data_IF_710806843258
#
_entry.id   IF_710806843258
#
_cell.length_a   1.000
_cell.length_b   1.000
_cell.length_c   1.000
_cell.angle_alpha   90.00
_cell.angle_beta   90.00
_cell.angle_gamma   90.00
#
_symmetry.space_group_name_H-M   'P 1'
#
loop_
_entity.id
_entity.type
_entity.pdbx_description
1 polymer ?
#
# COMPACT_ATOMS: atom_id res chain seq x y z
N UNK A 1 11.48 -10.99 15.74
CA UNK A 1 11.55 -11.08 14.52
C UNK A 1 12.10 -9.83 13.66
N UNK A 2 11.93 -8.45 14.21
CA UNK A 2 12.61 -7.54 13.38
C UNK A 2 14.28 -7.62 13.49
N UNK A 3 14.87 -7.95 14.30
CA UNK A 3 15.78 -8.20 14.80
C UNK A 3 16.93 -9.49 14.26
N UNK A 4 15.82 -9.92 13.88
CA UNK A 4 16.98 -11.42 13.31
C UNK A 4 16.62 -11.36 11.72
N UNK A 5 15.54 -10.68 11.33
CA UNK A 5 15.36 -10.37 9.67
C UNK A 5 16.50 -9.24 9.17
N UNK A 6 16.93 -8.15 10.29
CA UNK A 6 17.96 -6.92 9.85
C UNK A 6 19.56 -7.96 9.82
N UNK A 7 19.49 -9.18 10.73
CA UNK A 7 20.61 -9.31 10.99
C UNK A 7 21.25 -10.50 9.83
N UNK A 8 19.56 -11.68 9.60
CA UNK A 8 19.91 -12.36 8.29
C UNK A 8 20.04 -11.72 6.75
N UNK A 9 20.12 -10.42 6.79
CA UNK A 9 19.83 -9.58 5.48
C UNK A 9 21.39 -8.53 5.81
N UNK A 10 22.31 -9.28 6.25
CA UNK A 10 23.40 -8.62 6.39
C UNK A 10 23.63 -7.04 6.95
N UNK A 11 22.88 -6.51 7.94
CA UNK A 11 23.21 -4.87 8.33
C UNK A 11 24.27 -5.26 9.09
N UNK A 12 25.10 -4.61 9.45
CA UNK A 12 25.65 -4.00 10.47
C UNK A 12 25.15 -3.88 11.76
N UNK A 13 26.25 -3.90 12.76
CA UNK A 13 25.48 -3.76 14.31
C UNK A 13 24.95 -2.97 14.52
N UNK A 14 25.68 -1.65 13.55
CA UNK A 14 25.36 0.18 14.27
C UNK A 14 24.08 0.18 13.49
N UNK A 15 23.52 -0.33 12.14
CA UNK A 15 22.46 -0.16 11.40
C UNK A 15 21.56 -1.11 12.06
N UNK A 16 21.46 -2.27 12.94
CA UNK A 16 20.75 -2.89 13.44
C UNK A 16 20.12 -2.32 14.50
N UNK A 17 20.93 -1.59 15.53
CA UNK A 17 20.78 -1.15 16.66
C UNK A 17 20.01 0.65 16.46
N UNK A 18 20.47 1.32 15.25
CA UNK A 18 19.68 2.79 14.82
C UNK A 18 18.38 2.25 14.36
N UNK A 19 18.19 0.96 13.74
CA UNK A 19 16.68 1.16 12.79
C UNK A 19 15.67 0.22 14.13
N UNK A 20 16.01 -0.53 14.90
CA UNK A 20 15.25 -1.35 15.94
C UNK A 20 15.16 0.12 17.40
N UNK A 21 15.98 1.27 17.49
CA UNK A 21 15.81 2.40 18.23
C UNK A 21 14.47 3.31 17.46
N UNK A 22 15.12 3.31 16.21
CA UNK A 22 14.01 4.36 15.73
C UNK A 22 12.63 3.59 15.81
N UNK A 23 12.52 2.32 15.16
CA UNK A 23 11.16 1.43 15.20
C UNK A 23 10.75 1.91 17.36
N UNK A 24 11.54 1.41 17.87
CA UNK A 24 10.82 1.40 19.31
C UNK A 24 10.38 2.98 19.98
N UNK A 25 11.18 4.02 19.46
CA UNK A 25 11.09 5.65 19.46
C UNK A 25 10.22 6.32 18.76
N UNK A 26 9.61 5.82 17.73
CA UNK A 26 9.29 6.83 16.63
C UNK A 26 8.38 6.11 15.83
N UNK A 27 8.00 4.39 15.98
CA UNK A 27 6.97 3.53 15.43
C UNK A 27 5.88 3.08 16.30
N UNK A 28 6.54 2.39 17.29
CA UNK A 28 6.01 1.80 18.71
C UNK A 28 4.90 2.69 18.86
N UNK A 29 5.10 4.24 19.29
CA UNK A 29 4.02 5.35 20.25
C UNK A 29 2.87 5.10 19.09
N UNK A 30 3.33 4.93 17.46
CA UNK A 30 2.29 4.71 16.68
C UNK A 30 1.65 3.64 16.24
N UNK A 31 1.34 2.57 17.20
CA UNK A 31 0.86 1.55 16.55
C UNK A 31 -0.57 1.25 17.38
N UNK A 32 -0.86 1.88 18.23
CA UNK A 32 -1.84 1.74 18.95
C UNK A 32 -2.28 1.40 19.76
N UNK A 33 -2.99 0.59 20.31
CA UNK A 33 -3.73 -0.01 21.69
C UNK A 33 -2.96 -1.67 21.01
N UNK A 34 -2.28 -2.91 21.91
CA UNK A 34 -1.64 -3.86 21.38
C UNK A 34 -2.50 -5.14 21.12
N UNK A 35 -2.67 -5.43 19.65
CA UNK A 35 -3.55 -6.05 19.24
C UNK A 35 -4.54 -7.81 20.29
N UNK A 36 -5.30 -7.98 21.21
CA UNK A 36 -5.22 -9.02 22.21
C UNK A 36 -6.64 -9.49 20.99
N UNK A 37 -6.73 -11.00 21.79
CA UNK A 37 -7.35 -12.03 20.85
C UNK A 37 -9.11 -11.62 21.45
N UNK A 38 -9.37 -11.65 22.36
CA UNK A 38 -10.78 -11.55 22.54
C UNK A 38 -11.35 -10.01 22.59
N UNK A 39 -10.59 -9.00 22.40
CA UNK A 39 -11.00 -7.47 22.58
C UNK A 39 -10.81 -7.13 20.54
N UNK A 40 -12.16 -6.50 20.03
CA UNK A 40 -12.02 -6.17 18.62
C UNK A 40 -12.72 -4.51 19.15
N UNK A 41 -11.98 -3.85 20.20
CA UNK A 41 -11.67 -2.73 21.04
C UNK A 41 -10.32 -2.19 20.58
N UNK A 42 -10.15 -1.75 19.10
CA UNK A 42 -9.03 -1.45 18.21
C UNK A 42 -9.24 -1.02 16.80
N UNK A 43 -8.20 0.27 16.09
CA UNK A 43 -8.28 -0.06 15.44
C UNK A 43 -8.18 -1.22 14.21
N UNK A 44 -8.59 -1.09 12.84
CA UNK A 44 -8.60 -2.31 12.17
C UNK A 44 -8.03 -1.77 10.82
N UNK A 45 -6.76 -2.23 10.99
CA UNK A 45 -5.65 -1.63 9.98
C UNK A 45 -5.80 -2.17 8.42
N UNK A 46 -6.19 -2.02 7.01
CA UNK A 46 -6.33 -2.58 5.75
C UNK A 46 -4.97 -3.03 5.83
N UNK A 47 -3.73 -3.22 6.09
CA UNK A 47 -2.16 -3.26 6.46
C UNK A 47 -2.38 -5.14 6.68
N UNK A 48 -2.99 -5.60 7.11
CA UNK A 48 -2.65 -7.62 7.12
C UNK A 48 -3.97 -7.87 7.19
N UNK A 49 -4.40 -9.10 6.84
CA UNK A 49 -5.59 -9.62 7.11
C UNK A 49 -6.41 -9.59 8.28
N UNK A 50 -5.64 -9.67 9.38
CA UNK A 50 -6.08 -9.50 10.92
C UNK A 50 -5.70 -8.38 11.19
N UNK A 51 -6.27 -7.03 10.80
CA UNK A 51 -6.30 -5.69 11.19
C UNK A 51 -5.25 -5.16 11.86
N UNK A 52 -4.45 -5.70 11.98
CA UNK A 52 -3.31 -4.94 12.58
C UNK A 52 -1.90 -4.56 11.93
N UNK A 53 -1.11 -3.06 12.45
CA UNK A 53 -1.00 -2.19 12.03
C UNK A 53 0.48 -1.87 11.18
N UNK A 54 1.26 -3.18 11.53
CA UNK A 54 2.24 -3.26 11.43
C UNK A 54 3.10 -4.49 10.90
N UNK A 55 3.41 -4.74 9.43
CA UNK A 55 4.14 -5.75 8.72
C UNK A 55 5.47 -5.67 8.42
N UNK A 56 6.56 -6.16 8.75
CA UNK A 56 8.14 -6.29 8.12
C UNK A 56 7.54 -7.23 6.41
N UNK A 57 8.69 -7.14 5.38
CA UNK A 57 8.60 -7.62 4.46
C UNK A 57 9.93 -7.64 4.07
N UNK A 58 11.04 -8.42 3.49
CA UNK A 58 12.08 -8.19 2.65
C UNK A 58 12.43 -8.42 1.31
N UNK A 59 13.00 -7.96 0.79
CA UNK A 59 13.55 -7.61 -0.73
C UNK A 59 14.50 -8.74 -0.71
N UNK A 60 14.03 -9.93 -1.21
CA UNK A 60 15.02 -11.08 -1.05
C UNK A 60 16.02 -10.73 -2.26
N UNK A 61 15.99 -9.74 -3.34
CA UNK A 61 16.66 -9.63 -4.38
C UNK A 61 18.12 -8.96 -4.02
N UNK A 62 17.94 -7.78 -3.37
CA UNK A 62 18.90 -7.19 -2.48
C UNK A 62 18.95 -6.90 -1.06
N UNK A 63 18.47 -7.89 -0.14
CA UNK A 63 18.51 -8.30 1.50
C UNK A 63 17.95 -6.95 1.79
N UNK A 64 17.07 -6.15 1.03
CA UNK A 64 16.58 -4.58 1.92
C UNK A 64 15.72 -5.26 2.84
N UNK A 65 15.35 -4.82 4.21
CA UNK A 65 14.26 -5.32 4.96
C UNK A 65 13.50 -3.30 4.88
N UNK A 66 12.18 -3.78 4.63
CA UNK A 66 10.76 -2.56 4.53
C UNK A 66 10.06 -3.55 6.02
N UNK A 67 8.98 -2.23 6.43
CA UNK A 67 8.29 -2.74 7.39
C UNK A 67 7.56 -1.55 7.28
N UNK A 68 6.07 -1.81 6.85
CA UNK A 68 5.20 -0.86 6.87
C UNK A 68 3.97 -0.59 8.19
N UNK A 69 3.68 0.14 8.54
CA UNK A 69 2.45 0.71 9.41
C UNK A 69 1.34 1.59 8.97
N UNK A 70 0.37 1.85 9.75
CA UNK A 70 -0.59 2.64 9.62
C UNK A 70 -0.53 3.14 11.13
N UNK A 71 0.26 4.50 10.87
CA UNK A 71 -0.02 5.39 12.15
C UNK A 71 -1.70 5.43 12.99
N UNK A 72 -1.62 5.16 14.46
CA UNK A 72 -2.71 5.14 15.31
C UNK A 72 -2.36 6.20 16.60
N UNK A 73 -3.46 6.74 16.70
CA UNK A 73 -3.07 7.61 17.74
C UNK A 73 -4.51 7.59 18.88
N UNK A 74 -4.55 8.46 19.96
CA UNK A 74 -5.32 8.62 20.90
C UNK A 74 -6.67 9.01 20.22
N UNK A 75 -7.19 10.55 19.53
CA UNK A 75 -7.40 10.16 18.61
C UNK A 75 -8.19 9.42 17.51
N UNK A 76 -7.89 8.36 17.28
CA UNK A 76 -7.73 7.57 16.16
C UNK A 76 -9.80 6.85 16.69
N UNK A 77 -10.30 6.70 15.69
CA UNK A 77 -10.97 6.13 15.97
C UNK A 77 -12.46 6.80 16.49
N UNK A 78 -12.13 8.25 17.41
CA UNK A 78 -12.93 9.00 17.94
C UNK A 78 -13.67 10.02 17.13
N UNK A 79 -14.99 11.08 17.85
CA UNK A 79 -15.19 11.77 17.39
C UNK A 79 -14.48 12.54 16.85
N UNK A 80 -13.12 12.72 17.02
CA UNK A 80 -12.06 13.95 16.69
C UNK A 80 -11.11 13.04 15.49
N UNK A 81 -11.31 11.80 15.03
CA UNK A 81 -10.67 11.67 14.23
C UNK A 81 -11.01 9.92 13.34
N UNK A 82 -12.35 10.08 13.52
CA UNK A 82 -13.21 8.81 13.24
C UNK A 82 -12.27 7.91 11.94
N UNK A 83 -11.97 8.48 10.97
CA UNK A 83 -11.47 7.81 9.95
C UNK A 83 -9.95 7.80 9.60
N UNK A 84 -9.49 7.75 11.18
CA UNK A 84 -7.84 7.94 11.13
C UNK A 84 -7.07 8.70 10.10
N UNK A 85 -7.79 10.02 9.43
CA UNK A 85 -6.91 11.12 8.63
C UNK A 85 -6.38 11.91 9.12
N UNK A 86 -5.71 11.70 10.56
CA UNK A 86 -4.89 12.70 11.15
C UNK A 86 -3.53 12.17 11.68
N UNK A 87 -3.86 11.10 12.28
CA UNK A 87 -2.65 10.60 12.88
C UNK A 87 -1.28 10.06 12.40
N UNK A 88 -1.48 9.99 11.05
CA UNK A 88 0.13 10.29 10.01
C UNK A 88 0.23 11.48 10.29
N UNK A 89 0.09 12.59 10.42
CA UNK A 89 0.76 14.21 10.43
C UNK A 89 1.92 13.36 11.54
N UNK A 90 1.43 13.16 12.78
CA UNK A 90 2.23 13.05 14.26
C UNK A 90 3.64 12.43 14.02
N UNK A 91 3.21 11.51 13.31
CA UNK A 91 4.27 10.11 13.15
C UNK A 91 5.20 10.49 11.78
N UNK A 92 4.78 11.17 11.13
CA UNK A 92 5.88 11.40 9.91
C UNK A 92 6.33 13.22 10.47
N UNK A 93 5.89 13.42 11.55
CA UNK A 93 6.89 14.77 12.17
C UNK A 93 8.43 14.52 12.98
N UNK A 94 7.93 13.00 13.54
CA UNK A 94 8.66 12.17 14.43
C UNK A 94 10.00 11.33 13.20
N UNK A 95 9.90 11.11 12.23
CA UNK A 95 10.49 10.27 11.03
C UNK A 95 11.27 12.32 10.34
N UNK A 96 10.29 12.98 9.46
CA UNK A 96 11.39 14.19 9.13
C UNK A 96 12.59 14.45 10.05
N UNK A 97 11.95 14.99 11.41
CA UNK A 97 13.33 15.33 12.38
C UNK A 97 14.45 14.59 12.63
N UNK A 98 14.39 12.95 11.93
CA UNK A 98 15.51 12.59 12.44
C UNK A 98 15.80 12.12 10.75
N UNK A 99 15.06 12.25 9.92
CA UNK A 99 16.14 12.22 7.86
C UNK A 99 15.74 13.44 7.20
N UNK A 100 16.66 14.13 7.12
CA UNK A 100 16.31 15.23 6.71
C UNK A 100 16.43 15.44 5.08
N UNK A 101 16.10 14.16 4.41
CA UNK A 101 16.21 13.73 3.10
C UNK A 101 14.83 14.00 2.63
N UNK A 102 14.02 13.46 3.79
CA UNK A 102 12.33 13.58 3.73
C UNK A 102 11.87 14.81 3.56
N UNK A 103 11.16 14.51 1.84
CA UNK A 103 10.47 15.65 1.24
C UNK A 103 9.12 14.90 0.88
N UNK A 104 7.89 15.96 1.41
CA UNK A 104 6.53 16.08 1.71
C UNK A 104 5.48 16.70 0.52
N UNK A 105 6.13 17.31 -0.85
CA UNK A 105 5.89 17.61 -1.21
C UNK A 105 4.37 17.11 -1.93
N UNK A 106 4.99 15.75 -2.86
CA UNK A 106 4.00 14.75 -3.45
C UNK A 106 2.46 14.78 -2.20
N UNK A 107 3.18 13.86 -0.97
CA UNK A 107 2.44 13.71 0.19
C UNK A 107 1.71 14.53 0.57
N UNK A 108 1.90 15.83 0.91
CA UNK A 108 0.81 16.85 0.52
C UNK A 108 -0.62 16.81 -0.11
N UNK A 109 -0.07 16.88 -1.52
CA UNK A 109 -1.01 16.87 -2.38
C UNK A 109 -1.80 15.57 -2.51
N UNK A 110 -1.15 14.39 -2.13
CA UNK A 110 -2.10 13.46 -2.73
C UNK A 110 -3.14 13.09 -1.33
N UNK A 111 -2.36 13.63 -0.02
CA UNK A 111 -3.01 13.30 0.86
C UNK A 111 -4.30 14.37 1.07
N UNK A 112 -4.18 15.49 0.38
CA UNK A 112 -5.13 16.57 -0.02
C UNK A 112 -6.49 16.03 -0.63
N UNK A 113 -5.80 15.61 -1.76
CA UNK A 113 -6.74 14.89 -2.92
C UNK A 113 -7.27 13.83 -2.76
N UNK A 114 -6.57 12.73 -2.17
CA UNK A 114 -6.98 11.54 -1.75
C UNK A 114 -7.41 11.03 -0.69
N UNK A 115 -7.75 11.67 0.36
CA UNK A 115 -7.75 11.32 1.72
C UNK A 115 -9.09 12.38 2.13
N UNK A 116 -10.01 12.06 3.15
CA UNK A 116 -10.98 12.79 3.99
C UNK A 116 -10.40 14.12 4.25
N UNK A 117 -11.06 15.22 3.85
CA UNK A 117 -11.24 16.35 4.51
C UNK A 117 -11.86 16.61 6.27
N UNK A 118 -11.67 17.18 6.55
CA UNK A 118 -12.91 17.29 7.93
C UNK A 118 -13.94 17.46 7.61
N UNK A 119 -14.25 18.15 6.63
CA UNK A 119 -16.18 18.55 6.14
C UNK A 119 -16.29 17.37 5.58
N UNK A 120 -15.48 16.35 4.92
CA UNK A 120 -16.03 14.89 4.36
C UNK A 120 -16.28 13.64 5.24
N UNK A 121 -15.45 14.10 6.36
CA UNK A 121 -15.45 12.86 7.49
C UNK A 121 -16.87 13.55 8.16
N UNK A 122 -16.90 14.73 8.26
CA UNK A 122 -18.46 14.85 9.27
C UNK A 122 -19.67 14.60 8.34
N UNK A 123 -19.45 14.72 7.26
CA UNK A 123 -20.52 14.64 5.90
C UNK A 123 -20.69 12.99 6.40
N UNK A 124 -19.45 12.12 5.95
CA UNK A 124 -19.48 10.65 6.24
C UNK A 124 -19.95 10.02 7.71
N UNK A 125 -19.41 10.65 8.19
CA UNK A 125 -20.33 10.29 9.99
C UNK A 125 -22.26 10.90 10.15
N UNK A 126 -22.16 11.72 9.44
CA UNK A 126 -24.06 11.94 9.19
C UNK A 126 -24.93 11.06 8.56
N UNK A 127 -24.22 10.54 7.31
CA UNK A 127 -24.63 9.59 6.48
C UNK A 127 -24.63 7.43 7.24
N UNK A 128 -24.36 7.82 8.27
CA UNK A 128 -24.47 6.48 9.04
C UNK A 128 -23.55 5.73 8.69
N UNK A 129 -23.61 4.10 8.81
CA UNK A 129 -22.81 3.00 8.87
C UNK A 129 -22.12 2.90 7.56
N UNK A 130 -20.80 2.94 7.08
CA UNK A 130 -20.34 2.46 5.82
C UNK A 130 -20.10 0.90 5.93
N UNK A 131 -20.54 0.19 4.89
CA UNK A 131 -20.70 -0.75 4.55
C UNK A 131 -19.19 -1.90 4.87
N UNK A 132 -18.11 -0.92 4.60
CA UNK A 132 -16.56 -1.19 4.70
C UNK A 132 -16.11 -1.14 6.22
N UNK A 133 -15.93 -2.29 6.62
CA UNK A 133 -15.48 -2.01 8.56
C UNK A 133 -13.78 -1.49 8.69
N UNK A 134 -13.19 -1.52 7.17
CA UNK A 134 -11.97 -1.24 7.22
C UNK A 134 -11.88 0.27 6.70
N UNK A 135 -11.43 0.92 7.68
CA UNK A 135 -11.54 2.78 7.16
C UNK A 135 -10.29 3.37 6.99
N UNK A 136 -8.96 2.61 6.89
CA UNK A 136 -7.69 3.44 6.58
C UNK A 136 -7.49 4.45 5.60
N UNK A 137 -6.69 5.72 5.63
CA UNK A 137 -6.75 6.38 4.94
C UNK A 137 -5.59 6.29 4.24
N UNK A 138 -4.13 5.88 4.71
CA UNK A 138 -2.50 5.70 4.88
C UNK A 138 -1.93 5.12 5.49
N UNK A 139 -1.29 5.05 4.67
CA UNK A 139 0.13 4.01 5.85
C UNK A 139 1.43 4.82 5.35
N UNK A 140 2.61 4.40 6.03
CA UNK A 140 3.71 4.88 5.96
C UNK A 140 4.75 3.16 5.38
N UNK A 141 6.01 3.62 5.24
CA UNK A 141 6.84 2.11 4.74
C UNK A 141 7.93 2.64 4.79
N UNK A 142 9.00 2.26 5.28
CA UNK A 142 10.38 2.58 5.93
C UNK A 142 11.21 1.54 4.88
N UNK A 143 11.64 1.79 3.31
CA UNK A 143 12.92 0.90 3.45
C UNK A 143 14.40 1.30 3.69
N UNK A 144 14.96 0.32 4.66
CA UNK A 144 15.60 0.39 5.42
C UNK A 144 17.14 0.25 4.74
N UNK A 145 18.36 1.35 4.56
CA UNK A 145 19.39 1.32 3.79
C UNK A 145 20.50 1.49 4.24
N UNK A 146 21.51 0.68 4.36
CA UNK A 146 22.47 1.38 5.65
C UNK A 146 22.29 1.71 6.80
N UNK A 147 22.18 3.23 7.36
CA UNK A 147 21.84 3.48 8.16
C UNK A 147 20.94 4.35 8.32
N UNK A 148 20.41 4.69 6.78
CA UNK A 148 19.51 5.45 6.78
C UNK A 148 17.99 5.03 6.00
N UNK A 149 17.28 5.67 5.95
CA UNK A 149 15.70 5.25 5.39
C UNK A 149 15.28 5.76 4.05
N UNK A 150 14.20 4.94 3.11
CA UNK A 150 13.59 5.99 2.40
C UNK A 150 12.38 5.89 2.98
N UNK A 151 11.35 6.83 3.25
CA UNK A 151 9.93 6.73 3.73
C UNK A 151 9.09 6.81 2.28
N UNK A 152 8.50 5.94 2.40
CA UNK A 152 7.04 5.77 1.59
C UNK A 152 5.75 5.99 2.10
N UNK A 153 4.64 6.60 1.53
CA UNK A 153 3.61 6.72 1.54
C UNK A 153 2.24 5.41 0.85
N UNK A 154 1.46 4.74 1.64
CA UNK A 154 0.16 4.20 0.54
C UNK A 154 -1.20 4.89 1.09
N UNK A 155 -2.22 5.84 0.07
CA UNK A 155 -3.14 6.07 0.47
C UNK A 155 -4.43 5.81 -0.22
N UNK A 156 -5.06 5.28 0.26
CA UNK A 156 -6.44 4.68 -0.11
C UNK A 156 -7.93 6.04 -0.24
N UNK A 157 -7.88 5.98 -1.66
CA UNK A 157 -8.99 6.82 -1.58
C UNK A 157 -10.26 6.48 -1.53
N UNK A 158 -10.84 4.96 -1.23
CA UNK A 158 -12.40 4.57 -1.33
C UNK A 158 -13.38 5.54 -0.68
N UNK A 159 -12.99 5.87 0.63
CA UNK A 159 -13.63 6.76 1.73
C UNK A 159 -13.61 8.08 0.77
N UNK A 160 -12.72 8.88 0.24
CA UNK A 160 -13.08 10.02 -0.43
C UNK A 160 -13.43 9.91 -1.88
N UNK A 161 -14.01 8.66 -2.33
CA UNK A 161 -14.64 8.22 -3.68
C UNK A 161 -16.21 8.31 -2.80
N UNK A 162 -16.46 7.57 -2.11
CA UNK A 162 -17.73 7.63 -1.25
C UNK A 162 -18.42 9.19 -0.67
N UNK A 163 -17.82 10.03 -0.15
CA UNK A 163 -17.92 11.28 0.04
C UNK A 163 -18.03 11.97 -1.10
N UNK A 164 -16.94 12.26 -2.09
CA UNK A 164 -17.39 12.88 -3.18
C UNK A 164 -18.26 12.40 -4.39
N UNK A 165 -18.72 11.46 -4.55
CA UNK A 165 -19.11 10.66 -5.48
C UNK A 165 -18.44 10.37 -6.82
N UNK A 166 -17.37 10.70 -6.78
CA UNK A 166 -16.47 9.78 -7.76
C UNK A 166 -15.74 8.58 -7.56
N UNK A 167 -15.26 7.90 -8.33
CA UNK A 167 -14.77 7.20 -8.54
C UNK A 167 -13.11 6.92 -7.86
N UNK A 168 -12.62 5.81 -7.83
CA UNK A 168 -11.03 5.59 -7.09
C UNK A 168 -9.80 5.95 -8.26
N UNK A 169 -10.52 5.46 -9.13
CA UNK A 169 -9.61 5.58 -10.49
C UNK A 169 -9.85 7.25 -11.20
N UNK A 170 -10.92 7.72 -11.02
CA UNK A 170 -11.00 9.19 -11.63
C UNK A 170 -10.35 9.64 -10.37
N UNK A 171 -10.48 9.61 -9.24
CA UNK A 171 -9.45 10.43 -8.07
C UNK A 171 -8.32 10.27 -8.11
N UNK A 172 -7.34 9.18 -8.37
CA UNK A 172 -6.13 8.69 -8.57
C UNK A 172 -5.91 9.37 -9.76
N UNK A 173 -5.91 9.26 -10.93
CA UNK A 173 -5.70 9.52 -12.43
C UNK A 173 -5.93 10.80 -12.54
N UNK A 174 -7.02 11.92 -11.90
CA UNK A 174 -7.14 13.55 -11.68
C UNK A 174 -5.82 13.98 -11.19
N UNK A 175 -5.14 13.01 -9.34
CA UNK A 175 -4.80 13.67 -8.65
C UNK A 175 -3.58 13.96 -9.51
N UNK A 176 -2.79 12.06 -10.00
CA UNK A 176 -1.62 12.56 -10.40
C UNK A 176 -1.43 13.28 -11.83
N UNK A 177 -2.72 13.20 -12.53
CA UNK A 177 -2.84 14.48 -13.44
C UNK A 177 -2.63 16.20 -13.31
N UNK A 178 -2.82 15.91 -12.47
CA UNK A 178 -2.41 17.30 -11.83
C UNK A 178 -1.25 17.64 -11.31
N UNK A 179 -0.24 16.59 -10.62
CA UNK A 179 1.09 16.74 -10.91
C UNK A 179 2.24 16.66 -11.73
N UNK A 180 1.49 16.23 -13.25
CA UNK A 180 2.12 15.67 -14.21
C UNK A 180 2.35 17.53 -14.91
N UNK A 181 1.40 18.69 -14.25
CA UNK A 181 1.18 19.51 -15.15
C UNK A 181 2.54 20.47 -14.76
N UNK A 182 3.32 20.16 -13.78
CA UNK A 182 4.51 20.73 -13.07
C UNK A 182 5.62 19.21 -13.04
N UNK A 183 5.28 18.41 -13.43
CA UNK A 183 6.36 17.40 -13.99
C UNK A 183 5.98 16.18 -14.88
N UNK A 184 6.33 16.82 -16.27
CA UNK A 184 6.02 16.82 -17.03
C UNK A 184 6.28 15.10 -17.68
N UNK A 185 7.26 14.75 -17.05
CA UNK A 185 7.55 13.72 -17.07
C UNK A 185 7.13 11.92 -16.93
N UNK A 186 5.93 12.27 -15.74
CA UNK A 186 5.33 11.33 -15.65
C UNK A 186 4.17 10.87 -16.59
N UNK A 187 3.47 11.88 -17.40
CA UNK A 187 2.65 11.96 -18.27
C UNK A 187 2.79 10.76 -19.39
N UNK A 188 3.60 10.68 -19.86
CA UNK A 188 3.40 9.32 -20.78
C UNK A 188 3.55 7.71 -20.82
N UNK A 189 3.74 7.50 -19.23
CA UNK A 189 3.71 6.56 -18.21
C UNK A 189 1.90 6.93 -17.73
N UNK A 190 1.28 7.50 -17.38
CA UNK A 190 -0.06 7.81 -16.91
C UNK A 190 -0.68 7.70 -18.00
N UNK A 191 -0.84 8.52 -18.91
CA UNK A 191 -1.81 8.06 -20.18
C UNK A 191 -1.86 6.78 -20.89
N UNK A 192 -0.40 5.98 -20.50
CA UNK A 192 -0.33 4.44 -21.18
C UNK A 192 -1.62 3.70 -19.86
N UNK A 193 -1.11 3.90 -18.86
CA UNK A 193 -1.73 3.47 -17.37
C UNK A 193 -3.34 3.84 -17.68
N UNK A 194 -3.72 4.84 -17.73
CA UNK A 194 -4.99 5.45 -17.99
C UNK A 194 -6.02 4.84 -19.39
N UNK A 195 -5.20 4.62 -20.03
CA UNK A 195 -5.54 3.84 -21.50
C UNK A 195 -6.01 2.48 -21.54
N UNK A 196 -5.01 1.77 -20.30
CA UNK A 196 -5.38 0.49 -19.93
C UNK A 196 -6.18 -0.21 -18.98
N UNK A 197 -6.43 0.52 -17.85
CA UNK A 197 -7.30 1.06 -17.37
C UNK A 197 -8.71 0.80 -17.40
N UNK A 198 -8.54 1.88 -18.38
CA UNK A 198 -10.06 2.35 -19.59
C UNK A 198 -10.73 1.03 -20.13
N UNK A 199 -9.21 0.40 -20.64
CA UNK A 199 -9.90 -0.59 -21.45
C UNK A 199 -10.07 -1.73 -20.76
N UNK A 200 -9.89 -1.82 -19.68
CA UNK A 200 -10.15 -2.49 -18.51
C UNK A 200 -11.60 -2.71 -17.46
N UNK A 201 -12.40 -1.31 -18.13
CA UNK A 201 -13.41 -1.14 -17.07
C UNK A 201 -14.56 -1.74 -17.87
N UNK A 202 -15.99 -1.35 -17.13
CA UNK A 202 -17.17 -1.97 -17.36
C UNK A 202 -17.18 -3.15 -15.80
N UNK A 203 -18.42 -3.73 -16.24
CA UNK A 203 -19.68 -4.15 -15.09
C UNK A 203 -19.02 -5.40 -14.66
N UNK A 204 -18.67 -5.93 -15.88
CA UNK A 204 -17.99 -7.19 -15.72
C UNK A 204 -16.39 -7.32 -15.77
N UNK A 205 -15.29 -6.25 -15.14
CA UNK A 205 -14.20 -6.00 -14.93
C UNK A 205 -13.78 -6.79 -13.87
N UNK A 206 -13.08 -7.38 -14.27
CA UNK A 206 -12.39 -8.27 -12.91
C UNK A 206 -11.12 -7.31 -11.65
N UNK A 207 -10.76 -6.11 -12.47
CA UNK A 207 -9.70 -4.97 -12.17
C UNK A 207 -10.39 -3.87 -11.65
N UNK A 208 -9.72 -3.65 -10.64
CA UNK A 208 -10.22 -2.26 -10.04
C UNK A 208 -8.64 -0.92 -9.58
N UNK A 209 -8.93 -0.08 -9.76
CA UNK A 209 -7.76 0.96 -9.18
C UNK A 209 -7.89 0.63 -7.93
N UNK A 210 -7.06 0.60 -6.93
CA UNK A 210 -7.42 0.46 -4.94
C UNK A 210 -6.63 1.34 -4.59
N UNK A 211 -5.36 1.79 -4.79
CA UNK A 211 -4.46 2.89 -3.94
C UNK A 211 -3.24 3.81 -4.87
N UNK A 212 -2.82 4.48 -4.21
CA UNK A 212 -2.02 4.84 -4.57
C UNK A 212 -0.37 5.10 -3.60
N UNK A 213 0.66 5.04 -4.06
CA UNK A 213 1.90 4.87 -3.27
C UNK A 213 2.65 5.96 -3.70
N UNK A 214 4.01 6.48 -3.28
CA UNK A 214 4.67 7.49 -3.76
C UNK A 214 5.68 7.75 -2.71
N UNK A 215 7.27 7.39 -2.96
CA UNK A 215 8.18 7.96 -2.30
C UNK A 215 8.34 9.42 -2.27
N UNK A 216 8.84 9.80 -0.72
CA UNK A 216 8.39 10.68 0.12
C UNK A 216 10.22 11.16 0.05
N UNK A 217 10.72 11.65 -1.12
CA UNK A 217 12.35 12.81 -1.20
C UNK A 217 11.79 13.26 -2.50
N UNK A 218 12.65 14.01 -2.68
CA UNK A 218 12.65 15.03 -3.57
C UNK A 218 11.60 14.54 -5.10
N UNK A 219 10.68 15.00 -5.58
CA UNK A 219 9.99 15.61 -6.88
C UNK A 219 10.90 14.23 -7.80
N UNK A 220 11.88 14.97 -7.88
CA UNK A 220 12.91 14.78 -9.43
C UNK A 220 13.33 12.93 -8.95
N UNK A 221 12.96 12.61 -8.11
CA UNK A 221 13.51 10.68 -7.94
C UNK A 221 12.33 10.75 -7.28
N UNK A 222 11.43 10.82 -6.98
CA UNK A 222 10.67 9.88 -6.30
C UNK A 222 9.56 9.51 -7.50
N UNK A 223 8.44 8.36 -7.48
CA UNK A 223 7.80 7.65 -7.93
C UNK A 223 6.65 7.56 -7.65
N UNK A 224 5.66 7.38 -8.39
CA UNK A 224 4.25 7.24 -8.13
C UNK A 224 4.22 5.89 -8.74
N UNK A 225 3.36 5.04 -7.75
CA UNK A 225 3.10 3.63 -8.10
C UNK A 225 1.40 3.79 -7.58
N UNK A 226 0.53 3.15 -8.72
CA UNK A 226 -1.01 2.99 -8.94
C UNK A 226 -1.30 1.16 -8.87
N UNK A 227 -2.10 1.24 -7.44
CA UNK A 227 -2.73 -0.16 -7.72
C UNK A 227 -3.45 -0.79 -8.27
N UNK A 228 -3.84 -1.80 -8.82
CA UNK A 228 -4.42 -2.46 -9.74
C UNK A 228 -4.62 -3.93 -8.66
N UNK A 229 -5.91 -3.93 -8.51
CA UNK A 229 -6.68 -5.17 -7.53
C UNK A 229 -7.36 -5.98 -9.01
N UNK A 230 -6.53 -7.11 -8.99
CA UNK A 230 -7.24 -7.81 -9.70
C UNK A 230 -7.74 -9.33 -9.34
N UNK A 231 -8.90 -9.57 -9.49
CA UNK A 231 -9.97 -11.02 -8.86
C UNK A 231 -9.80 -11.98 -9.60
N UNK A 232 -10.01 -11.89 -10.76
CA UNK A 232 -9.54 -13.13 -11.67
C UNK A 232 -8.04 -13.33 -11.27
N UNK A 233 -7.50 -14.31 -10.53
CA UNK A 233 -6.08 -15.24 -10.40
C UNK A 233 -5.80 -16.36 -11.25
N UNK A 234 -5.14 -16.06 -12.52
CA UNK A 234 -5.25 -16.57 -13.53
C UNK A 234 -3.48 -16.46 -14.34
N UNK A 235 -2.72 -17.21 -15.14
CA UNK A 235 -1.95 -16.70 -16.00
C UNK A 235 -2.07 -15.75 -16.70
N UNK A 236 -3.23 -16.27 -17.55
CA UNK A 236 -3.36 -15.03 -18.28
C UNK A 236 -3.61 -13.51 -17.91
N UNK A 237 -4.70 -13.61 -16.88
CA UNK A 237 -4.80 -12.19 -16.34
C UNK A 237 -3.65 -11.77 -15.89
N UNK A 238 -2.46 -12.49 -15.25
CA UNK A 238 -0.90 -12.32 -14.96
C UNK A 238 -0.60 -11.20 -16.36
N UNK A 239 -0.16 -12.14 -17.02
CA UNK A 239 0.26 -11.85 -18.30
C UNK A 239 -0.43 -10.24 -19.23
N UNK A 240 -1.63 -10.33 -18.92
CA UNK A 240 -2.61 -9.07 -18.90
C UNK A 240 -1.86 -7.76 -18.62
N UNK A 241 -2.11 -8.22 -17.07
CA UNK A 241 -1.51 -6.98 -16.41
C UNK A 241 -0.07 -6.76 -16.66
N UNK A 242 0.87 -7.59 -16.89
CA UNK A 242 2.44 -7.66 -16.78
C UNK A 242 2.56 -6.74 -18.39
N UNK A 243 1.98 -6.91 -19.48
CA UNK A 243 2.36 -6.41 -20.88
C UNK A 243 1.08 -5.16 -20.87
N UNK A 244 0.25 -4.73 -19.97
CA UNK A 244 -0.59 -3.74 -20.15
C UNK A 244 -1.55 -4.32 -21.06
N UNK A 245 -2.20 -5.33 -21.74
CA UNK A 245 -2.69 -5.89 -22.97
C UNK A 245 -2.10 -5.91 -23.95
N UNK A 246 -0.66 -6.37 -24.20
CA UNK A 246 -0.03 -6.46 -25.50
C UNK A 246 1.25 -5.21 -25.65
N UNK A 247 0.53 -3.58 -24.60
CA UNK A 247 1.42 -2.62 -25.03
C UNK A 247 2.61 -2.44 -25.03
N UNK A 248 3.21 -3.46 -24.08
CA UNK A 248 4.57 -3.82 -23.61
C UNK A 248 5.02 -5.25 -24.10
N UNK A 249 5.95 -5.44 -24.93
CA UNK A 249 6.38 -6.59 -26.19
C UNK A 249 8.18 -6.81 -26.06
N UNK A 250 8.79 -5.53 -25.22
CA UNK A 250 10.11 -5.76 -25.58
C UNK A 250 10.61 -6.80 -25.29
N UNK A 251 12.19 -7.17 -25.14
CA UNK A 251 12.55 -8.70 -25.25
C UNK A 251 12.99 -8.48 -23.14
N UNK A 252 12.96 -7.64 -22.53
CA UNK A 252 13.21 -7.17 -21.23
C UNK A 252 11.84 -7.36 -20.68
N UNK A 253 10.48 -7.37 -21.27
CA UNK A 253 8.91 -7.40 -20.43
C UNK A 253 9.09 -9.16 -21.07
N UNK A 254 9.33 -9.62 -21.73
CA UNK A 254 9.13 -10.81 -22.50
C UNK A 254 9.90 -11.32 -21.34
N UNK A 255 11.65 -11.36 -21.30
CA UNK A 255 12.37 -12.32 -20.39
C UNK A 255 11.70 -12.01 -18.76
N UNK A 256 10.75 -11.04 -18.16
CA UNK A 256 10.72 -11.37 -17.11
C UNK A 256 9.39 -11.62 -16.74
N UNK A 257 8.58 -11.72 -17.74
CA UNK A 257 7.39 -12.33 -17.65
C UNK A 257 7.96 -14.14 -17.86
N UNK A 258 8.74 -14.50 -18.48
CA UNK A 258 9.17 -16.13 -18.11
C UNK A 258 9.32 -16.59 -16.63
N UNK A 259 9.75 -15.86 -16.23
CA UNK A 259 10.26 -15.26 -14.30
C UNK A 259 9.19 -15.69 -14.05
N UNK A 260 8.18 -15.05 -14.20
CA UNK A 260 7.11 -14.94 -13.79
C UNK A 260 6.24 -16.49 -13.32
N UNK A 261 6.66 -16.88 -15.15
CA UNK A 261 5.66 -18.69 -15.32
C UNK A 261 6.76 -19.46 -14.15
N UNK A 262 8.23 -19.24 -14.13
CA UNK A 262 8.84 -20.33 -13.47
C UNK A 262 8.35 -20.01 -12.09
N UNK A 263 8.55 -19.06 -11.74
CA UNK A 263 7.83 -18.60 -9.87
C UNK A 263 6.37 -19.23 -9.79
N UNK A 264 5.46 -18.97 -10.47
CA UNK A 264 4.18 -19.65 -10.24
C UNK A 264 4.08 -21.33 -10.58
N UNK A 265 5.01 -22.01 -10.99
CA UNK A 265 5.51 -23.68 -11.12
C UNK A 265 6.44 -23.09 -10.04
N UNK A 266 7.31 -23.01 -9.49
CA UNK A 266 7.69 -23.74 -8.49
C UNK A 266 7.24 -23.61 -7.12
N UNK A 267 5.91 -22.41 -6.90
CA UNK A 267 5.04 -22.04 -5.58
C UNK A 267 4.35 -23.22 -5.73
N UNK A 268 3.58 -23.49 -7.42
CA UNK A 268 2.68 -24.38 -7.34
C UNK A 268 3.59 -26.26 -6.78
N UNK A 269 4.66 -26.22 -7.35
CA UNK A 269 5.18 -27.31 -6.54
C UNK A 269 5.44 -27.91 -5.11
N UNK A 270 5.75 -26.22 -4.52
CA UNK A 270 5.90 -26.37 -3.33
C UNK A 270 4.47 -26.21 -2.52
N UNK A 271 3.57 -25.60 -3.10
CA UNK A 271 2.19 -26.28 -1.84
C UNK A 271 2.09 -27.52 -2.53
N UNK A 272 2.28 -28.28 -3.84
CA UNK A 272 1.86 -30.11 -3.51
C UNK A 272 2.57 -30.46 -2.17
N UNK A 273 3.62 -30.25 -1.97
CA UNK A 273 4.76 -31.14 -1.21
C UNK A 273 4.08 -30.29 0.39
N UNK A 274 4.13 -29.15 0.44
CA UNK A 274 3.02 -28.70 1.96
C UNK A 274 1.57 -29.68 2.22
N UNK A 275 0.89 -29.73 1.46
CA UNK A 275 -0.47 -30.28 1.50
C UNK A 275 -0.58 -31.47 0.27
N UNK A 276 -0.14 -32.33 0.60
CA UNK A 276 0.04 -33.78 -0.68
C UNK A 276 -1.39 -34.75 -0.02
N UNK A 277 -2.40 -34.30 0.21
CA UNK A 277 -3.49 -34.92 0.26
C UNK A 277 -4.46 -33.84 -0.50
N UNK A 278 -5.24 -33.56 -1.88
CA UNK A 278 -5.50 -33.32 -2.73
C UNK A 278 -6.79 -32.98 -2.28
N UNK A 279 -7.45 -32.93 -1.20
CA UNK A 279 -9.03 -32.29 -0.70
C UNK A 279 -8.87 -30.76 -0.21
N UNK A 280 -7.72 -29.87 -0.10
CA UNK A 280 -7.66 -28.96 0.38
C UNK A 280 -7.63 -27.60 -0.83
N UNK A 281 -7.11 -27.97 -2.38
CA UNK A 281 -6.92 -27.30 -3.30
C UNK A 281 -8.18 -26.70 -3.81
N UNK A 282 -9.71 -27.62 -3.46
CA UNK A 282 -10.47 -26.90 -3.95
C UNK A 282 -11.17 -25.64 -2.86
N UNK A 283 -10.79 -25.11 -1.77
CA UNK A 283 -11.07 -24.21 -0.96
C UNK A 283 -10.88 -23.02 -1.33
N UNK A 284 -9.43 -22.76 -2.04
CA UNK A 284 -9.43 -21.31 -2.23
C UNK A 284 -10.40 -20.85 -3.20
N UNK A 285 -11.33 -21.06 -3.32
CA UNK A 285 -12.95 -20.42 -3.76
C UNK A 285 -12.38 -18.90 -3.02
N UNK A 286 -11.98 -18.03 -3.37
CA UNK A 286 -11.73 -16.43 -2.83
C UNK A 286 -13.88 -16.21 -2.54
N UNK A 287 -14.07 -16.81 -1.84
CA UNK A 287 -15.60 -16.87 -1.39
C UNK A 287 -15.48 -15.81 -0.28
N UNK A 288 -14.71 -14.61 -0.15
CA UNK A 288 -14.93 -13.60 1.12
C UNK A 288 -16.50 -13.08 -0.11
N UNK A 289 -18.04 -13.05 0.57
CA UNK A 289 -18.86 -12.42 0.68
C UNK A 289 -18.02 -11.01 0.85
N UNK A 290 -18.45 -10.26 -0.14
CA UNK A 290 -18.29 -8.83 -0.04
C UNK A 290 -19.87 -8.59 0.71
N UNK A 291 -20.35 -8.11 1.81
CA UNK A 291 -21.09 -8.05 2.37
C UNK A 291 -20.76 -5.96 2.93
#
# INVERSE_FOLDING_TARGET
MFAKMLRMANYDIHSQYKHLAIYKKRVIPFLGVYPERDSNDRWLSILTRFGTPFELSLNCSDSVVRYTYEPINSSTGTADDLFNTHSIWKSLNELVAIQPDVNLEWFNHFKQELTLSSAESKFLAEKGPLKTGIKTQNKLALDLKGDRFVLKTYIYPELKAIASGKSTDELIFDSVRKVSLQHNSILPALSVLEEYAKSRSGLNSTTSVRLLSCDLVKPAISRIKIYILERMVSLPAMKDLWTLGGRFTDPATVAGFKLIEELLLAYRVHLKLLFPDEKGIRSLRYGGRVA
#
